data_IF_807088432261
#
_entry.id   IF_807088432261
#
_cell.length_a   1.000
_cell.length_b   1.000
_cell.length_c   1.000
_cell.angle_alpha   90.00
_cell.angle_beta   90.00
_cell.angle_gamma   90.00
#
_symmetry.space_group_name_H-M   'P 1'
#
loop_
_entity.id
_entity.type
_entity.pdbx_description
1 polymer ?
#
# COMPACT_ATOMS: atom_id res chain seq x y z
N UNK A 1 44.76 15.48 31.99
CA UNK A 1 43.96 15.95 30.74
C UNK A 1 43.31 14.56 30.12
N UNK A 2 42.11 14.22 30.40
CA UNK A 2 41.13 13.35 30.57
C UNK A 2 39.68 13.61 30.99
N UNK A 3 39.53 15.26 30.63
CA UNK A 3 38.49 15.88 31.11
C UNK A 3 37.54 16.27 30.26
N UNK A 4 37.99 16.51 28.79
CA UNK A 4 37.41 17.18 27.58
C UNK A 4 36.81 17.04 26.63
N UNK A 5 36.74 15.34 26.64
CA UNK A 5 36.10 13.99 25.84
C UNK A 5 34.90 13.75 26.09
N UNK A 6 34.35 14.01 27.12
CA UNK A 6 33.33 13.78 27.89
C UNK A 6 31.83 14.56 27.32
N UNK A 7 32.63 16.01 27.34
CA UNK A 7 31.04 16.89 27.00
C UNK A 7 30.30 16.72 25.77
N UNK A 8 31.39 16.30 24.85
CA UNK A 8 31.08 15.90 23.29
C UNK A 8 30.13 15.08 23.14
N UNK A 9 29.69 14.24 23.71
CA UNK A 9 28.65 13.42 23.74
C UNK A 9 27.43 13.38 24.50
N UNK A 10 27.30 13.97 25.48
CA UNK A 10 26.09 14.54 26.44
C UNK A 10 25.15 15.12 25.31
N UNK A 11 25.31 16.38 24.80
CA UNK A 11 24.39 17.01 23.75
C UNK A 11 23.50 16.56 23.20
N UNK A 12 23.80 15.30 22.47
CA UNK A 12 23.27 14.46 21.16
C UNK A 12 21.86 13.76 22.30
N UNK A 13 21.80 13.07 23.51
CA UNK A 13 21.05 12.63 24.41
C UNK A 13 20.22 13.53 24.73
N UNK A 14 20.48 14.97 25.33
CA UNK A 14 19.93 15.65 25.90
C UNK A 14 18.52 16.35 24.90
N UNK A 15 18.75 16.50 23.80
CA UNK A 15 17.92 16.92 22.70
C UNK A 15 16.99 15.74 22.06
N UNK A 16 15.66 15.50 23.71
CA UNK A 16 14.69 14.66 23.03
C UNK A 16 13.35 15.64 22.80
N UNK A 17 12.91 15.18 21.61
CA UNK A 17 12.06 15.68 20.91
C UNK A 17 10.94 14.45 21.15
N UNK A 18 9.67 14.91 21.23
CA UNK A 18 8.87 14.05 21.49
C UNK A 18 9.33 12.26 22.35
N UNK A 19 9.98 12.53 23.33
CA UNK A 19 10.24 11.61 24.04
C UNK A 19 11.09 10.92 23.60
N UNK A 20 11.76 11.06 22.37
CA UNK A 20 12.99 10.11 21.25
C UNK A 20 14.00 11.11 21.43
N UNK A 21 15.21 10.31 21.28
CA UNK A 21 16.62 11.23 20.85
C UNK A 21 16.51 11.54 19.71
N UNK A 22 16.90 12.23 18.85
CA UNK A 22 17.01 12.95 17.47
C UNK A 22 17.97 12.21 16.56
N UNK A 23 18.52 11.48 17.25
CA UNK A 23 18.88 10.40 16.20
C UNK A 23 18.26 9.09 15.51
N UNK A 24 16.87 8.87 16.67
CA UNK A 24 16.02 7.94 15.71
C UNK A 24 14.84 8.78 14.81
N UNK A 25 14.79 9.92 14.91
CA UNK A 25 14.42 10.55 13.87
C UNK A 25 15.20 11.01 12.41
N UNK A 26 16.53 11.18 12.65
CA UNK A 26 17.41 11.11 11.57
C UNK A 26 17.55 9.76 10.66
N UNK A 27 17.40 8.52 11.81
CA UNK A 27 17.30 7.27 11.29
C UNK A 27 16.12 7.02 10.69
N UNK A 28 14.74 7.60 10.96
CA UNK A 28 13.74 7.33 10.58
C UNK A 28 13.94 7.96 8.91
N UNK A 29 14.27 9.20 8.98
CA UNK A 29 14.54 10.09 7.63
C UNK A 29 15.50 8.91 6.71
N UNK A 30 16.54 8.64 7.31
CA UNK A 30 17.25 7.69 6.91
C UNK A 30 16.50 6.72 6.17
N UNK A 31 15.97 5.66 6.81
CA UNK A 31 15.11 4.54 5.95
C UNK A 31 13.93 4.91 5.02
N UNK A 32 13.33 6.15 5.50
CA UNK A 32 12.45 6.70 4.42
C UNK A 32 13.24 6.72 3.20
N UNK A 33 14.03 7.68 3.29
CA UNK A 33 14.88 7.97 1.73
C UNK A 33 15.75 6.76 0.90
N UNK A 34 15.80 6.07 2.11
CA UNK A 34 16.73 4.39 1.33
C UNK A 34 15.24 2.60 0.81
N UNK A 35 14.30 3.44 1.44
CA UNK A 35 13.28 2.72 0.82
C UNK A 35 12.65 3.37 -0.12
N UNK A 36 12.39 4.66 -0.21
CA UNK A 36 11.65 5.19 -1.38
C UNK A 36 12.86 4.95 -2.78
N UNK A 37 14.31 5.32 -2.48
CA UNK A 37 15.24 5.06 -3.35
C UNK A 37 15.37 3.06 -3.70
N UNK A 38 14.98 2.91 -2.90
CA UNK A 38 14.64 0.77 -3.55
C UNK A 38 13.70 0.97 -4.38
N UNK A 39 12.41 1.43 -3.83
CA UNK A 39 11.46 1.14 -4.63
C UNK A 39 11.32 1.98 -6.04
N UNK A 40 12.52 3.06 -6.03
CA UNK A 40 12.58 3.41 -7.50
C UNK A 40 13.68 2.50 -8.23
N UNK A 41 14.23 1.81 -7.56
CA UNK A 41 15.47 0.99 -8.34
C UNK A 41 14.49 -0.23 -8.72
N UNK A 42 13.34 -1.02 -7.88
CA UNK A 42 12.62 -2.10 -8.27
C UNK A 42 11.86 -1.23 -9.24
N UNK A 43 10.35 -0.51 -9.54
CA UNK A 43 9.89 0.32 -10.29
C UNK A 43 11.00 -0.02 -11.49
N UNK A 44 12.16 0.69 -11.78
CA UNK A 44 13.09 0.96 -13.23
C UNK A 44 13.60 -0.56 -13.37
N UNK A 45 13.83 -1.77 -12.57
CA UNK A 45 14.04 -3.02 -12.86
C UNK A 45 13.00 -3.78 -13.38
N UNK A 46 11.31 -4.15 -13.12
CA UNK A 46 10.63 -4.09 -13.16
C UNK A 46 10.01 -3.48 -14.81
N UNK A 47 10.36 -1.99 -14.84
CA UNK A 47 9.79 -1.60 -16.25
C UNK A 47 11.14 -1.89 -17.01
N UNK A 48 12.08 -2.00 -16.82
CA UNK A 48 13.20 -2.03 -18.01
C UNK A 48 12.62 -4.23 -18.18
N UNK A 49 12.91 -4.67 -17.37
CA UNK A 49 12.57 -6.21 -18.08
C UNK A 49 11.12 -6.59 -18.46
N UNK A 50 10.16 -5.97 -18.07
CA UNK A 50 8.70 -5.83 -18.45
C UNK A 50 8.85 -5.04 -20.42
N UNK A 51 9.76 -4.21 -20.53
CA UNK A 51 9.93 -3.79 -21.86
C UNK A 51 10.55 -4.95 -22.52
N UNK A 52 11.66 -5.42 -21.94
CA UNK A 52 12.50 -6.35 -22.48
C UNK A 52 11.69 -8.08 -23.17
N UNK A 53 10.64 -7.85 -21.99
CA UNK A 53 9.70 -9.38 -22.59
C UNK A 53 8.52 -8.69 -23.41
N UNK A 54 8.36 -7.47 -23.63
CA UNK A 54 7.58 -7.27 -24.17
C UNK A 54 7.77 -7.08 -26.31
N UNK A 55 9.09 -6.93 -26.41
CA UNK A 55 10.13 -7.29 -27.32
C UNK A 55 10.02 -8.70 -27.83
N UNK A 56 9.62 -9.96 -27.33
CA UNK A 56 9.55 -10.67 -27.72
C UNK A 56 7.78 -10.84 -27.86
N UNK A 57 7.07 -11.62 -28.55
CA UNK A 57 6.11 -11.63 -29.38
C UNK A 57 5.18 -12.79 -28.36
N UNK A 58 5.71 -13.85 -27.87
CA UNK A 58 5.32 -14.72 -27.59
C UNK A 58 5.26 -14.30 -25.53
N UNK A 59 5.94 -13.50 -25.27
CA UNK A 59 5.61 -12.87 -23.88
C UNK A 59 5.06 -11.45 -23.70
N UNK A 60 4.85 -11.23 -24.65
CA UNK A 60 4.36 -10.24 -24.92
C UNK A 60 3.12 -9.43 -23.66
N UNK A 61 2.07 -10.18 -23.17
CA UNK A 61 1.15 -10.07 -22.53
C UNK A 61 1.52 -10.33 -20.71
N UNK A 62 3.15 -11.08 -20.50
CA UNK A 62 3.67 -10.87 -19.45
C UNK A 62 4.80 -9.86 -19.53
N UNK A 63 5.12 -9.08 -19.74
CA UNK A 63 5.48 -8.05 -20.09
C UNK A 63 4.64 -6.59 -19.99
N UNK A 64 3.79 -6.56 -20.57
CA UNK A 64 1.99 -5.41 -19.89
C UNK A 64 1.98 -5.78 -18.22
N UNK A 65 2.21 -6.84 -18.33
CA UNK A 65 1.52 -7.31 -16.72
C UNK A 65 2.73 -6.69 -16.19
N UNK A 66 4.04 -7.12 -15.89
CA UNK A 66 5.17 -6.58 -15.21
C UNK A 66 5.69 -5.01 -15.34
N UNK A 67 4.90 -4.68 -16.87
CA UNK A 67 5.49 -2.95 -16.42
C UNK A 67 3.77 -2.29 -15.88
N UNK A 68 3.06 -3.02 -15.47
CA UNK A 68 1.46 -2.38 -14.86
C UNK A 68 2.13 -2.36 -13.22
N UNK A 69 2.81 -3.30 -13.28
CA UNK A 69 2.93 -3.59 -11.98
C UNK A 69 3.71 -2.64 -11.32
N UNK A 70 5.05 -2.02 -11.58
CA UNK A 70 6.28 -1.55 -11.84
C UNK A 70 5.92 -0.28 -10.81
N UNK A 71 5.09 0.40 -11.38
CA UNK A 71 4.73 1.44 -10.23
C UNK A 71 3.71 0.81 -9.01
N UNK A 72 3.31 0.12 -8.75
CA UNK A 72 2.59 -0.30 -7.54
C UNK A 72 3.85 -1.03 -6.35
N UNK A 73 4.38 -1.94 -7.21
CA UNK A 73 5.32 -2.25 -6.48
C UNK A 73 6.16 -0.99 -5.73
N UNK A 74 6.70 0.32 -6.54
CA UNK A 74 7.61 1.14 -5.82
C UNK A 74 6.54 1.36 -4.35
N UNK A 75 4.99 1.83 -4.59
CA UNK A 75 4.72 1.96 -3.42
C UNK A 75 4.27 0.71 -1.99
N UNK A 76 4.28 0.10 -2.76
CA UNK A 76 4.67 -1.36 -1.43
C UNK A 76 5.91 -1.37 -0.76
N UNK A 77 6.66 -1.23 -1.96
CA UNK A 77 8.11 -1.09 -1.00
C UNK A 77 8.43 0.40 0.11
N UNK A 78 7.81 1.47 -0.46
CA UNK A 78 7.37 2.29 0.24
C UNK A 78 6.50 2.27 1.48
N UNK A 79 5.49 1.35 1.58
CA UNK A 79 4.80 1.05 2.69
C UNK A 79 5.34 -0.14 3.49
N UNK A 80 6.45 -1.15 3.11
CA UNK A 80 7.01 -1.56 3.40
C UNK A 80 8.21 -1.01 4.50
N UNK A 81 8.97 -0.02 3.90
CA UNK A 81 10.11 0.81 4.68
C UNK A 81 9.31 1.58 5.81
N UNK A 82 7.94 2.30 5.11
CA UNK A 82 7.14 2.89 6.40
C UNK A 82 7.19 2.34 7.81
N UNK A 83 6.50 0.78 7.53
CA UNK A 83 6.47 0.17 8.61
C UNK A 83 7.60 -0.23 9.22
N UNK A 84 8.90 -0.82 8.77
CA UNK A 84 9.97 -1.27 9.38
C UNK A 84 10.28 -0.16 9.81
N UNK A 85 10.18 1.41 9.87
CA UNK A 85 10.34 2.37 9.99
C UNK A 85 9.84 3.03 11.61
N UNK A 86 8.49 2.51 11.54
CA UNK A 86 7.97 2.63 13.28
C UNK A 86 7.83 1.73 13.88
N UNK A 87 8.71 0.66 13.49
CA UNK A 87 9.01 -0.69 14.70
C UNK A 87 10.13 -0.23 15.02
N UNK A 88 11.07 0.42 14.93
CA UNK A 88 12.09 1.03 15.46
C UNK A 88 12.30 2.59 16.30
N UNK A 89 10.81 2.78 16.08
CA UNK A 89 10.56 4.09 16.96
C UNK A 89 9.32 3.55 17.82
N UNK A 90 10.09 4.11 19.59
CA UNK A 90 8.94 4.16 20.44
C UNK A 90 8.08 4.94 20.51
N UNK A 91 7.24 5.37 19.99
CA UNK A 91 5.94 6.32 20.03
C UNK A 91 4.49 6.54 20.86
N UNK A 92 5.42 6.11 22.22
CA UNK A 92 4.52 6.17 23.07
C UNK A 92 4.50 7.55 24.11
N UNK A 93 3.58 8.80 23.67
CA UNK A 93 3.60 9.82 24.16
C UNK A 93 2.69 9.82 25.24
N UNK A 94 3.10 9.63 26.82
CA UNK A 94 2.39 10.35 28.07
C UNK A 94 2.29 11.68 28.09
N UNK A 95 1.09 12.42 28.03
CA UNK A 95 0.88 13.32 28.37
C UNK A 95 0.14 13.42 30.11
N UNK A 96 0.34 14.28 30.85
CA UNK A 96 -0.33 14.68 31.92
C UNK A 96 -1.50 15.39 31.46
N UNK A 97 -2.80 14.73 32.10
CA UNK A 97 -4.20 15.44 32.18
C UNK A 97 -4.54 15.69 33.16
N UNK A 98 -4.70 16.59 33.62
CA UNK A 98 -5.81 17.17 35.02
C UNK A 98 -6.59 16.69 35.26
N UNK A 99 -7.40 15.57 35.52
CA UNK A 99 -8.83 15.17 35.57
C UNK A 99 -9.69 15.02 36.66
N UNK A 100 -10.40 16.13 37.05
CA UNK A 100 -11.05 16.13 38.48
C UNK A 100 -9.86 16.84 39.67
N UNK A 101 -9.69 17.62 39.10
CA UNK A 101 -8.37 18.14 40.34
C UNK A 101 -7.11 16.70 40.48
N UNK A 102 -6.98 15.62 39.91
CA UNK A 102 -6.00 14.79 39.98
C UNK A 102 -5.21 14.46 39.11
N UNK A 103 -3.70 14.77 39.28
CA UNK A 103 -3.03 14.04 38.05
C UNK A 103 -3.29 12.64 37.17
N UNK A 104 -3.97 12.63 36.17
CA UNK A 104 -4.26 11.60 35.41
C UNK A 104 -3.02 11.72 34.23
N UNK A 105 -2.23 10.54 34.78
CA UNK A 105 -1.08 10.56 33.22
C UNK A 105 -1.73 9.41 32.57
N UNK A 106 -2.46 10.09 30.96
CA UNK A 106 -2.90 9.26 30.03
C UNK A 106 -1.22 9.02 28.74
N UNK A 107 -1.47 7.84 28.74
CA UNK A 107 -0.86 7.07 27.15
C UNK A 107 -1.26 6.56 26.19
N UNK A 108 -0.62 7.79 25.14
CA UNK A 108 -0.63 7.87 24.15
C UNK A 108 -0.13 6.55 23.34
N UNK A 109 -0.83 5.54 23.05
CA UNK A 109 0.23 4.57 21.71
C UNK A 109 -0.06 4.86 20.52
N UNK A 110 0.75 5.64 19.61
CA UNK A 110 0.76 6.27 18.24
C UNK A 110 0.43 5.19 17.72
N UNK A 111 1.02 3.95 18.24
CA UNK A 111 1.87 2.92 17.39
C UNK A 111 0.30 2.12 16.36
N UNK A 112 -0.58 2.44 17.21
CA UNK A 112 -1.97 1.99 16.43
C UNK A 112 -2.46 2.95 15.07
N UNK A 113 -1.91 4.27 15.37
CA UNK A 113 -2.14 5.30 14.19
C UNK A 113 -1.27 4.99 12.83
N UNK A 114 -0.15 4.79 13.67
CA UNK A 114 1.07 4.48 12.61
C UNK A 114 0.70 2.86 11.48
N UNK A 115 0.41 2.06 12.54
CA UNK A 115 -0.28 0.71 12.06
C UNK A 115 -1.29 0.72 10.71
N UNK A 116 -2.20 1.62 11.21
CA UNK A 116 -3.38 2.30 10.49
C UNK A 116 -3.07 2.35 8.96
N UNK A 117 -1.87 3.60 9.04
CA UNK A 117 -1.62 4.09 8.11
C UNK A 117 -0.75 3.51 6.99
N UNK A 118 0.16 2.63 7.23
CA UNK A 118 1.05 1.53 6.76
C UNK A 118 -0.37 0.72 6.48
N UNK A 119 -1.62 0.08 7.10
CA UNK A 119 -1.92 -0.91 6.22
C UNK A 119 -2.44 0.12 5.08
N UNK A 120 -3.13 1.20 5.22
CA UNK A 120 -4.04 2.06 3.95
C UNK A 120 -3.35 2.21 2.99
N UNK A 121 -1.49 2.52 2.88
CA UNK A 121 -0.89 2.70 2.01
C UNK A 121 -0.57 1.39 0.88
N UNK A 122 -1.01 0.25 2.32
CA UNK A 122 -0.41 -0.92 1.21
C UNK A 122 -1.75 -1.26 0.32
N UNK A 123 -3.11 -1.02 1.14
CA UNK A 123 -4.31 -1.32 0.76
C UNK A 123 -4.23 -0.58 -0.78
N UNK A 124 -4.11 0.64 -1.01
CA UNK A 124 -4.22 1.86 -1.94
C UNK A 124 -3.42 1.16 -3.10
N UNK A 125 -2.51 0.99 -2.24
CA UNK A 125 -0.99 0.57 -3.61
C UNK A 125 -1.69 -0.81 -4.39
N UNK A 126 -2.04 -2.27 -3.72
CA UNK A 126 -2.69 -3.44 -3.72
C UNK A 126 -4.04 -3.12 -4.78
N UNK A 127 -4.83 -2.29 -4.13
CA UNK A 127 -5.94 -1.53 -5.00
C UNK A 127 -5.33 -1.10 -6.69
N UNK A 128 -4.46 -0.23 -6.80
CA UNK A 128 -3.96 0.45 -8.34
C UNK A 128 -3.45 -0.86 -8.96
N UNK A 129 -2.65 -1.68 -7.95
CA UNK A 129 -2.22 -2.85 -8.95
C UNK A 129 -3.09 -3.61 -9.68
N UNK A 130 -4.00 -4.21 -8.67
CA UNK A 130 -5.50 -4.98 -9.37
C UNK A 130 -5.79 -3.92 -10.32
N UNK A 131 -6.10 -2.33 -10.09
CA UNK A 131 -6.83 -1.94 -11.43
C UNK A 131 -5.90 -1.59 -12.34
N UNK A 132 -5.08 -1.54 -11.86
CA UNK A 132 -4.24 -1.47 -13.57
C UNK A 132 -4.02 -2.92 -14.26
N UNK A 133 -4.04 -4.53 -13.28
CA UNK A 133 -3.76 -5.53 -14.46
C UNK A 133 -5.65 -6.22 -14.62
N UNK A 134 -6.76 -5.14 -14.53
CA UNK A 134 -8.06 -5.50 -14.90
C UNK A 134 -7.57 -4.74 -16.69
N UNK A 135 -6.62 -3.49 -16.70
CA UNK A 135 -6.54 -2.74 -18.28
C UNK A 135 -5.53 -4.27 -18.73
N UNK A 136 -4.36 -4.76 -18.62
CA UNK A 136 -3.81 -6.10 -19.22
C UNK A 136 -5.21 -7.22 -19.43
N UNK A 137 -6.12 -7.10 -18.62
CA UNK A 137 -6.60 -8.21 -18.70
C UNK A 137 -7.62 -8.05 -19.82
N UNK A 138 -8.01 -7.10 -19.85
CA UNK A 138 -8.53 -6.27 -21.17
C UNK A 138 -7.82 -6.34 -22.63
N UNK A 139 -6.75 -5.96 -22.58
CA UNK A 139 -6.16 -6.31 -23.65
C UNK A 139 -5.71 -7.64 -24.14
N UNK A 140 -5.33 -8.34 -23.04
CA UNK A 140 -5.38 -9.91 -23.09
C UNK A 140 -6.97 -10.35 -23.84
N UNK A 141 -7.87 -10.16 -23.21
CA UNK A 141 -9.25 -10.75 -23.95
C UNK A 141 -9.70 -10.01 -24.93
N UNK A 142 -9.03 -8.64 -25.55
CA UNK A 142 -9.26 -8.58 -26.96
C UNK A 142 -8.49 -8.95 -27.80
N UNK A 143 -7.42 -9.25 -27.60
CA UNK A 143 -6.23 -10.34 -28.57
C UNK A 143 -7.24 -11.95 -28.66
N UNK A 144 -7.47 -12.09 -27.73
CA UNK A 144 -8.25 -13.97 -27.66
C UNK A 144 -9.54 -13.18 -28.67
N UNK A 145 -10.37 -12.50 -28.10
CA UNK A 145 -11.93 -12.63 -29.18
C UNK A 145 -11.59 -11.88 -30.11
N UNK A 146 -10.39 -11.34 -30.42
CA UNK A 146 -9.70 -10.58 -32.46
C UNK A 146 -9.47 -11.92 -33.26
N UNK A 147 -9.58 -13.13 -32.46
CA UNK A 147 -9.44 -14.28 -33.42
C UNK A 147 -10.53 -14.93 -33.42
N UNK A 148 -11.30 -14.85 -32.65
CA UNK A 148 -13.07 -15.42 -32.78
C UNK A 148 -13.85 -14.59 -33.96
N UNK A 149 -14.72 -14.93 -34.45
CA UNK A 149 -15.66 -14.26 -35.45
C UNK A 149 -16.98 -13.97 -35.14
N UNK A 150 -17.16 -13.71 -33.45
CA UNK A 150 -18.12 -13.73 -32.79
C UNK A 150 -18.21 -11.48 -32.32
N UNK A 151 -19.30 -10.98 -33.34
CA UNK A 151 -19.27 -9.52 -32.50
C UNK A 151 -20.03 -9.83 -31.40
N UNK A 152 -20.44 -10.65 -31.00
CA UNK A 152 -20.39 -10.45 -29.53
C UNK A 152 -19.79 -10.48 -27.99
N UNK A 153 -18.51 -11.22 -28.42
CA UNK A 153 -17.51 -11.35 -27.41
C UNK A 153 -16.62 -10.24 -27.40
N UNK A 154 -16.93 -9.19 -28.85
CA UNK A 154 -16.21 -8.05 -28.67
C UNK A 154 -17.08 -6.62 -27.76
N UNK A 155 -18.42 -7.06 -27.44
CA UNK A 155 -19.18 -6.27 -27.14
C UNK A 155 -19.08 -7.01 -25.13
N UNK A 156 -18.89 -7.73 -24.64
CA UNK A 156 -18.68 -8.18 -23.62
C UNK A 156 -17.17 -7.84 -22.70
N UNK A 157 -16.10 -7.46 -23.57
CA UNK A 157 -15.04 -7.51 -22.93
C UNK A 157 -15.00 -5.75 -22.34
N UNK A 158 -15.40 -5.20 -22.71
CA UNK A 158 -15.74 -3.98 -22.46
C UNK A 158 -16.78 -3.60 -21.34
N UNK A 159 -17.59 -4.42 -21.12
CA UNK A 159 -18.83 -4.73 -19.84
C UNK A 159 -18.06 -5.25 -18.85
N UNK A 160 -16.82 -6.35 -19.44
CA UNK A 160 -16.71 -7.07 -18.16
C UNK A 160 -15.41 -6.43 -17.80
N UNK A 161 -14.61 -5.26 -18.20
CA UNK A 161 -13.74 -4.10 -17.61
C UNK A 161 -14.16 -3.45 -16.79
N UNK A 162 -15.34 -2.49 -16.82
CA UNK A 162 -16.47 -1.77 -16.53
C UNK A 162 -16.49 -2.55 -14.91
N UNK A 163 -17.19 -3.70 -15.00
CA UNK A 163 -17.47 -4.49 -13.80
C UNK A 163 -16.95 -4.29 -12.84
N UNK A 164 -15.63 -5.04 -13.48
CA UNK A 164 -13.76 -5.81 -12.89
C UNK A 164 -13.72 -3.84 -11.81
N UNK A 165 -13.78 -3.20 -12.80
CA UNK A 165 -13.07 -1.73 -12.18
C UNK A 165 -13.88 -1.23 -11.10
N UNK A 166 -15.13 -1.54 -11.41
CA UNK A 166 -16.35 -1.21 -10.39
C UNK A 166 -15.78 -1.88 -8.70
N UNK A 167 -16.15 -3.06 -8.94
CA UNK A 167 -15.94 -4.30 -8.17
C UNK A 167 -14.63 -4.21 -7.42
N UNK A 168 -13.46 -3.92 -8.19
CA UNK A 168 -11.95 -3.23 -7.31
C UNK A 168 -11.83 -2.29 -6.42
N UNK A 169 -12.83 -1.15 -7.35
CA UNK A 169 -12.86 -0.18 -6.44
C UNK A 169 -14.14 0.12 -5.20
N UNK A 170 -15.01 -0.88 -4.96
CA UNK A 170 -15.74 -1.04 -4.24
C UNK A 170 -15.06 -1.68 -3.04
N UNK A 171 -14.14 -2.94 -3.67
CA UNK A 171 -13.60 -3.99 -2.68
C UNK A 171 -12.48 -2.92 -1.79
N UNK A 172 -11.69 -2.05 -2.44
CA UNK A 172 -10.53 -0.97 -1.98
C UNK A 172 -11.01 0.38 -0.81
N UNK A 173 -12.31 0.63 -1.05
CA UNK A 173 -13.16 1.29 -0.44
C UNK A 173 -13.54 0.77 0.91
N UNK A 174 -14.19 -0.43 0.35
CA UNK A 174 -15.04 -1.49 1.77
C UNK A 174 -13.35 -2.34 2.75
N UNK A 175 -12.14 -2.19 2.43
CA UNK A 175 -10.82 -2.63 3.50
C UNK A 175 -10.12 -1.18 3.45
N UNK A 176 -10.59 -0.04 2.94
CA UNK A 176 -9.71 1.15 3.91
C UNK A 176 -10.92 1.22 4.88
N UNK A 177 -12.11 1.37 4.63
CA UNK A 177 -12.87 1.38 5.92
C UNK A 177 -12.99 0.85 6.53
N UNK A 178 -12.48 -0.35 6.66
CA UNK A 178 -12.36 -1.68 7.88
C UNK A 178 -11.14 -1.20 8.44
N UNK A 179 -10.34 -0.62 7.89
CA UNK A 179 -8.92 -0.20 8.46
C UNK A 179 -8.94 1.00 9.53
N UNK A 180 -10.21 1.73 9.12
CA UNK A 180 -10.10 3.06 9.77
C UNK A 180 -11.15 3.05 10.66
N UNK A 181 -12.37 2.56 10.24
CA UNK A 181 -13.80 2.45 11.23
C UNK A 181 -13.59 1.06 12.04
N UNK A 182 -12.89 0.13 11.52
CA UNK A 182 -13.21 -1.16 12.48
C UNK A 182 -14.07 -1.69 12.04
N UNK A 183 -14.74 -1.20 11.20
CA UNK A 183 -15.85 -2.33 10.50
C UNK A 183 -15.61 -3.73 9.85
N UNK A 184 -16.79 -4.76 10.36
CA UNK A 184 -16.39 -5.87 10.17
C UNK A 184 -17.15 -5.79 8.24
N UNK A 185 -16.15 -6.11 7.74
CA UNK A 185 -16.77 -5.77 5.77
C UNK A 185 -16.88 -7.37 5.88
N UNK A 186 -16.60 -8.23 6.47
CA UNK A 186 -16.86 -10.13 6.06
C UNK A 186 -18.53 -9.97 5.60
N UNK A 187 -19.27 -9.45 6.40
CA UNK A 187 -20.77 -9.96 5.67
C UNK A 187 -21.19 -9.37 4.76
N UNK A 188 -20.51 -7.65 4.50
CA UNK A 188 -20.57 -6.80 3.68
C UNK A 188 -20.10 -8.04 1.94
N UNK A 189 -18.46 -7.78 2.12
CA UNK A 189 -17.96 -8.98 0.91
C UNK A 189 -18.99 -10.21 0.58
N UNK A 190 -19.08 -10.69 1.61
CA UNK A 190 -20.00 -12.29 1.16
C UNK A 190 -21.72 -11.77 0.82
N UNK A 191 -21.93 -10.51 0.86
CA UNK A 191 -23.56 -10.14 0.48
C UNK A 191 -22.84 -9.56 -1.25
N UNK A 192 -22.49 -9.57 -1.48
CA UNK A 192 -21.29 -8.63 -2.80
C UNK A 192 -21.37 -10.05 -3.40
N UNK A 193 -20.84 -10.92 -2.90
CA UNK A 193 -20.49 -12.46 -3.41
C UNK A 193 -22.11 -13.17 -3.79
N UNK A 194 -22.52 -12.61 -2.79
CA UNK A 194 -23.65 -13.73 -2.84
C UNK A 194 -24.89 -13.03 -4.07
N UNK A 195 -24.86 -11.40 -4.15
CA UNK A 195 -25.48 -10.78 -5.15
C UNK A 195 -25.19 -10.85 -6.22
N UNK A 196 -24.08 -11.31 -6.64
CA UNK A 196 -23.34 -11.69 -7.98
C UNK A 196 -23.35 -12.91 -8.24
N UNK A 197 -23.32 -13.74 -7.12
CA UNK A 197 -24.06 -15.00 -8.10
C UNK A 197 -25.65 -15.37 -8.37
N UNK A 198 -26.24 -14.38 -7.16
CA UNK A 198 -27.93 -14.59 -7.67
C UNK A 198 -28.22 -14.16 -8.89
N UNK A 199 -26.77 -12.92 -9.01
CA UNK A 199 -27.36 -12.36 -11.08
C UNK A 199 -26.78 -13.13 -11.52
N UNK A 200 -26.17 -13.56 -11.41
CA UNK A 200 -25.69 -14.90 -12.76
C UNK A 200 -26.60 -15.97 -12.97
N UNK A 201 -26.93 -16.43 -11.80
CA UNK A 201 -28.49 -17.03 -11.92
C UNK A 201 -30.23 -16.98 -13.12
N UNK A 202 -29.63 -15.34 -12.90
CA UNK A 202 -31.43 -14.63 -13.13
C UNK A 202 -30.64 -14.12 -14.35
N UNK A 203 -29.34 -14.15 -15.22
CA UNK A 203 -29.36 -13.60 -16.36
C UNK A 203 -28.86 -14.85 -17.02
#
# INVERSE_FOLDING_TARGET
MYTLAQTTQSVWHDLSFANNPLWKWAALLGVLIATFVIGKIISFFLNRQGQWLLDRKRLAPVGSALRCLSGPASLLVFAAGVYVAGSFMTLKFTWEAIEDGKEVQRMVDLKDFWMALCKTITVLSIGWAVYRLVDVLEMLLRRWTARTRTQLDDQLVPIIRKALRILTVIIVLLVIAQNIFQWEIGALLAGLGLGGLAFALAA
#
